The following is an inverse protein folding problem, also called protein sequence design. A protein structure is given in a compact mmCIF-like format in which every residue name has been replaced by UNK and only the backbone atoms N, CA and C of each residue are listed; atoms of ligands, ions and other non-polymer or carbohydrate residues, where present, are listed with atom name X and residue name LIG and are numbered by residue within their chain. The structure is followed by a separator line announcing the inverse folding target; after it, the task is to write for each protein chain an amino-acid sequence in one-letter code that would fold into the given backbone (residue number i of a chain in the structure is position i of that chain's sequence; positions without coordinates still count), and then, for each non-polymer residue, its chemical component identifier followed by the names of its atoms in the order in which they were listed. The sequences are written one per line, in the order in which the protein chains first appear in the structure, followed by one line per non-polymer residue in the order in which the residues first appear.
data_IF_225318640333
#
_entry.id   IF_225318640333
#
_cell.length_a   1.000
_cell.length_b   1.000
_cell.length_c   1.000
_cell.angle_alpha   90.00
_cell.angle_beta   90.00
_cell.angle_gamma   90.00
#
_symmetry.space_group_name_H-M   'P 1'
#
loop_
_entity.id
_entity.type
_entity.pdbx_description
1 polymer ?
#
# COMPACT_ATOMS: atom_id res chain seq x y z
N UNK A 1 14.95 20.45 9.80
CA UNK A 1 15.80 19.47 9.13
C UNK A 1 15.39 18.70 9.34
N UNK A 2 15.41 17.53 7.94
CA UNK A 2 14.86 16.47 7.98
C UNK A 2 16.39 15.16 8.13
N UNK A 3 16.31 14.30 8.84
CA UNK A 3 17.22 13.68 9.23
C UNK A 3 17.67 12.67 8.66
N UNK A 4 17.92 12.98 7.53
CA UNK A 4 18.89 12.50 6.01
C UNK A 4 19.05 13.21 5.22
N UNK A 5 20.27 12.87 4.04
CA UNK A 5 20.19 13.95 2.85
C UNK A 5 19.50 13.52 1.95
N UNK A 6 19.72 14.29 0.74
CA UNK A 6 18.87 13.83 -0.76
C UNK A 6 19.28 12.55 -0.98
N UNK A 7 20.50 12.54 -0.70
CA UNK A 7 21.49 10.93 -1.62
C UNK A 7 20.65 9.89 -0.84
N UNK A 8 20.51 9.92 0.64
CA UNK A 8 20.61 8.60 1.24
C UNK A 8 18.77 8.79 0.66
N UNK A 9 17.70 9.22 0.83
CA UNK A 9 16.75 9.41 0.28
C UNK A 9 16.46 8.51 -1.03
N UNK A 10 16.94 9.07 -2.16
CA UNK A 10 17.02 8.80 -3.43
C UNK A 10 17.68 7.52 -3.62
N UNK A 11 18.44 6.76 -2.91
CA UNK A 11 19.69 5.84 -2.12
C UNK A 11 18.03 4.25 -1.85
N UNK A 12 17.42 4.82 -1.11
CA UNK A 12 16.24 4.08 -0.79
C UNK A 12 15.41 3.37 -1.48
N UNK A 13 14.73 4.75 -2.68
CA UNK A 13 14.71 4.25 -3.64
C UNK A 13 14.79 3.07 -4.64
N UNK A 14 16.29 3.82 -5.06
CA UNK A 14 17.50 2.44 -6.06
C UNK A 14 17.17 1.31 -5.39
N UNK A 15 17.33 1.10 -3.99
CA UNK A 15 17.54 -0.27 -3.33
C UNK A 15 15.70 -0.88 -3.28
N UNK A 16 14.92 0.30 -2.85
CA UNK A 16 14.03 -0.69 -3.10
C UNK A 16 13.63 -1.16 -4.62
N UNK A 17 13.22 -0.09 -5.31
CA UNK A 17 12.89 -0.48 -6.65
C UNK A 17 13.57 -2.09 -7.26
N UNK A 18 14.86 -1.66 -7.09
CA UNK A 18 15.56 -3.09 -7.53
C UNK A 18 15.23 -4.46 -6.89
N UNK A 19 14.97 -4.06 -5.48
CA UNK A 19 14.46 -5.41 -4.90
C UNK A 19 12.60 -5.85 -5.36
N UNK A 20 11.89 -4.79 -5.30
CA UNK A 20 10.77 -4.90 -6.11
C UNK A 20 10.58 -5.43 -7.29
N UNK A 21 11.45 -5.25 -8.33
CA UNK A 21 11.29 -5.28 -9.82
C UNK A 21 11.01 -6.70 -9.60
N UNK A 22 9.72 -7.43 -10.91
CA UNK A 22 9.02 -6.45 -11.45
C UNK A 22 7.45 -6.59 -11.04
N UNK A 23 7.53 -6.41 -9.34
CA UNK A 23 6.12 -6.15 -8.95
C UNK A 23 5.24 -5.04 -9.29
N UNK A 24 6.04 -3.50 -9.48
CA UNK A 24 5.57 -2.66 -10.05
C UNK A 24 4.38 -2.51 -11.08
N UNK A 25 4.83 -3.41 -11.92
CA UNK A 25 3.89 -4.07 -13.08
C UNK A 25 2.48 -4.67 -12.50
N UNK A 26 2.26 -5.69 -11.93
CA UNK A 26 1.64 -6.26 -11.24
C UNK A 26 0.62 -5.35 -10.40
N UNK A 27 1.15 -4.17 -9.52
CA UNK A 27 0.42 -3.55 -8.85
C UNK A 27 -0.30 -2.67 -9.81
N UNK A 28 0.78 -2.00 -10.92
CA UNK A 28 -0.58 -1.45 -12.17
C UNK A 28 -1.80 -2.28 -12.63
N UNK A 29 -1.45 -3.27 -12.71
CA UNK A 29 -2.48 -4.36 -13.25
C UNK A 29 -3.84 -4.35 -12.11
N UNK A 30 -3.29 -4.88 -10.90
CA UNK A 30 -4.44 -4.85 -9.73
C UNK A 30 -4.79 -3.46 -9.72
N UNK A 31 -4.28 -1.96 -9.72
CA UNK A 31 -4.87 -1.13 -9.46
C UNK A 31 -5.81 -0.44 -10.65
N UNK A 32 -5.50 -0.73 -12.13
CA UNK A 32 -6.68 -0.88 -13.42
C UNK A 32 -7.85 -1.58 -13.08
N UNK A 33 -7.85 -2.96 -12.25
CA UNK A 33 -8.83 -4.10 -11.91
C UNK A 33 -9.72 -3.18 -10.90
N UNK A 34 -8.92 -2.52 -9.87
CA UNK A 34 -9.76 -1.70 -9.00
C UNK A 34 -10.82 -0.75 -9.30
N UNK A 35 -10.09 -0.32 -10.65
CA UNK A 35 -10.72 0.78 -11.40
C UNK A 35 -12.09 0.21 -12.12
N UNK A 36 -11.52 -0.80 -13.07
CA UNK A 36 -12.61 -1.15 -13.87
C UNK A 36 -13.85 -1.77 -12.70
N UNK A 37 -13.41 -2.44 -12.06
CA UNK A 37 -14.26 -3.36 -10.90
C UNK A 37 -15.68 -2.14 -10.59
N UNK A 38 -15.47 -0.34 -10.64
CA UNK A 38 -15.97 0.60 -10.33
C UNK A 38 -16.90 0.25 -10.96
N UNK A 39 -17.19 0.06 -12.20
CA UNK A 39 -18.33 0.37 -13.21
C UNK A 39 -18.68 -0.65 -13.13
N UNK A 40 -19.25 -1.97 -12.75
CA UNK A 40 -19.99 -3.17 -12.14
C UNK A 40 -20.23 -3.26 -10.89
N UNK A 41 -21.10 -2.26 -10.13
CA UNK A 41 -21.29 -2.04 -8.52
C UNK A 41 -21.86 -3.68 -8.40
N UNK A 42 -20.78 -4.25 -7.46
CA UNK A 42 -21.68 -5.74 -6.66
C UNK A 42 -20.51 -5.77 -5.56
N UNK A 43 -21.00 -6.70 -4.42
CA UNK A 43 -20.88 -7.54 -3.64
C UNK A 43 -19.18 -7.80 -3.80
N UNK A 44 -19.15 -8.41 -4.73
CA UNK A 44 -17.64 -9.31 -5.24
C UNK A 44 -16.77 -8.11 -5.36
N UNK A 45 -16.91 -7.74 -6.47
CA UNK A 45 -16.43 -6.35 -6.41
C UNK A 45 -15.76 -5.55 -5.54
N UNK A 46 -17.09 -5.20 -4.68
CA UNK A 46 -16.27 -3.80 -3.58
C UNK A 46 -15.35 -4.93 -2.46
N UNK A 47 -15.35 -5.99 -2.15
CA UNK A 47 -14.52 -7.33 -1.74
C UNK A 47 -13.52 -6.94 -2.23
N UNK A 48 -13.04 -7.02 -4.01
CA UNK A 48 -12.01 -7.19 -4.36
C UNK A 48 -11.23 -5.54 -4.50
N UNK A 49 -11.91 -4.64 -4.82
CA UNK A 49 -11.78 -3.44 -4.50
C UNK A 49 -10.79 -3.54 -3.21
N UNK A 50 -11.55 -3.63 -2.10
CA UNK A 50 -10.67 -3.33 -0.59
C UNK A 50 -9.85 -4.13 -0.29
N UNK A 51 -10.06 -5.49 -1.04
CA UNK A 51 -9.04 -6.31 -0.74
C UNK A 51 -7.37 -5.36 -1.31
N UNK A 52 -7.81 -5.76 -2.86
CA UNK A 52 -6.14 -4.36 -3.54
C UNK A 52 -6.07 -3.77 -3.05
N UNK A 53 -6.85 -2.30 -2.40
CA UNK A 53 -6.66 -1.46 -1.68
C UNK A 53 -5.87 -2.00 -0.46
N UNK A 54 -6.20 -2.89 0.28
CA UNK A 54 -5.64 -3.07 1.68
C UNK A 54 -4.09 -3.63 1.36
N UNK A 55 -4.23 -4.46 0.35
CA UNK A 55 -2.43 -5.39 -0.13
C UNK A 55 -1.65 -3.88 -0.82
N UNK A 56 -2.32 -3.01 -1.07
CA UNK A 56 -1.14 -1.70 -1.83
C UNK A 56 -0.94 -1.05 -0.19
N UNK A 57 -1.88 -0.94 0.47
CA UNK A 57 -1.08 -0.13 1.86
C UNK A 57 -0.42 -0.76 2.78
N UNK A 58 -0.51 -2.00 2.99
CA UNK A 58 0.10 -3.28 3.62
C UNK A 58 1.73 -3.02 3.19
N UNK A 59 1.85 -3.08 1.50
CA UNK A 59 3.57 -2.82 1.19
C UNK A 59 3.58 -1.89 1.21
N UNK A 60 3.40 -0.52 1.28
CA UNK A 60 3.59 1.13 1.64
C UNK A 60 4.05 0.70 3.12
N UNK A 61 3.57 -0.01 4.26
CA UNK A 61 3.35 -0.08 5.43
C UNK A 61 4.64 -0.94 5.86
N UNK A 62 4.57 -2.05 5.49
CA UNK A 62 4.93 -3.14 5.60
C UNK A 62 6.70 -3.11 5.03
N UNK A 63 6.54 -3.33 3.70
CA UNK A 63 7.82 -2.87 2.65
C UNK A 63 8.16 -1.63 2.91
N UNK A 64 7.81 -0.82 2.07
CA UNK A 64 8.48 0.66 2.32
C UNK A 64 8.53 0.98 3.44
N UNK A 65 7.86 1.61 4.26
CA UNK A 65 8.14 2.35 5.11
C UNK A 65 8.80 1.54 6.20
N UNK A 66 8.65 0.37 6.84
CA UNK A 66 8.84 -0.39 7.82
C UNK A 66 10.89 -1.27 7.43
N UNK A 67 10.41 -1.09 6.34
CA UNK A 67 11.87 -2.75 5.77
C UNK A 67 13.00 -1.55 5.52
N UNK A 68 12.70 -0.42 4.48
CA UNK A 68 13.32 0.40 4.05
C UNK A 68 13.79 1.40 4.51
N UNK A 69 12.43 2.67 4.53
CA UNK A 69 12.36 4.03 4.92
C UNK A 69 12.85 4.27 6.24
N UNK A 70 12.41 3.42 7.51
CA UNK A 70 12.94 3.31 8.59
C UNK A 70 14.34 3.35 8.54
N UNK A 71 15.34 3.02 7.70
CA UNK A 71 16.86 3.11 7.82
C UNK A 71 17.19 4.14 8.07
N UNK A 72 16.76 5.47 7.49
CA UNK A 72 17.12 6.40 7.69
C UNK A 72 16.08 7.74 8.05
N UNK A 73 15.04 6.95 8.29
CA UNK A 73 14.18 8.00 8.75
C UNK A 73 13.46 6.91 10.11
N UNK A 74 13.93 7.37 11.89
CA UNK A 74 13.14 6.67 12.69
C UNK A 74 11.26 6.72 12.77
N UNK A 75 10.68 7.97 12.59
CA UNK A 75 9.11 8.06 12.39
C UNK A 75 8.90 7.15 11.15
N UNK A 76 9.30 6.51 10.15
CA UNK A 76 8.76 5.80 9.04
C UNK A 76 8.41 5.03 9.97
N UNK A 77 8.77 4.03 11.07
CA UNK A 77 7.82 2.86 11.41
C UNK A 77 6.75 3.28 11.90
N UNK A 78 6.14 4.27 12.90
CA UNK A 78 4.95 4.96 13.18
C UNK A 78 4.34 5.39 11.51
N UNK A 79 4.65 5.54 10.64
CA UNK A 79 4.22 5.87 9.03
C UNK A 79 3.55 4.18 8.62
N UNK A 80 4.41 3.35 8.85
CA UNK A 80 4.26 2.14 8.39
C UNK A 80 3.00 1.49 9.75
N UNK A 81 3.24 1.64 10.73
CA UNK A 81 2.10 1.43 11.69
C UNK A 81 0.71 1.53 11.27
N UNK A 82 0.30 2.86 10.84
CA UNK A 82 -0.58 3.61 10.05
C UNK A 82 -1.17 2.71 8.91
N UNK A 83 -0.28 2.84 8.06
CA UNK A 83 -0.52 1.80 6.98
C UNK A 83 -0.91 0.92 7.00
N UNK A 84 -0.60 -0.15 8.03
CA UNK A 84 -0.99 -1.64 8.28
C UNK A 84 -2.49 -1.00 8.69
N UNK A 85 -2.45 -0.37 10.17
CA UNK A 85 -4.26 -0.66 10.56
C UNK A 85 -4.84 -0.03 9.12
N UNK A 86 -4.61 1.09 8.50
CA UNK A 86 -5.45 1.38 7.29
C UNK A 86 -5.45 0.26 6.49
N UNK A 87 -4.92 -0.46 6.17
CA UNK A 87 -5.17 -2.14 5.25
C UNK A 87 -5.95 -2.81 6.21
N UNK A 88 -5.74 -2.91 7.42
CA UNK A 88 -7.06 -3.70 8.41
C UNK A 88 -7.82 -3.23 8.06
N UNK A 89 -8.13 -1.80 7.96
CA UNK A 89 -9.91 -0.98 8.36
C UNK A 89 -10.12 -1.12 6.40
N UNK A 90 -9.69 -1.24 5.37
CA UNK A 90 -9.88 -1.67 4.22
C UNK A 90 -10.54 -2.81 3.86
N UNK A 91 -9.61 -3.81 4.19
CA UNK A 91 -10.27 -5.27 4.10
C UNK A 91 -11.39 -5.50 5.21
N UNK A 92 -11.55 -4.98 6.43
CA UNK A 92 -12.19 -5.04 7.21
C UNK A 92 -13.98 -4.19 7.04
N UNK A 93 -13.90 -3.32 6.17
CA UNK A 93 -15.05 -2.48 6.22
C UNK A 93 -16.01 -2.79 4.99
N UNK A 94 -16.18 -3.79 4.07
CA UNK A 94 -17.08 -4.83 3.75
C UNK A 94 -17.42 -5.29 4.64
N UNK A 95 -17.53 -5.97 5.47
CA UNK A 95 -18.07 -6.51 6.70
C UNK A 95 -18.50 -5.76 7.83
N UNK A 96 -18.14 -4.74 7.99
CA UNK A 96 -18.50 -3.96 9.25
C UNK A 96 -19.88 -2.94 8.53
N UNK A 97 -19.90 -2.78 7.17
CA UNK A 97 -20.73 -2.09 6.90
C UNK A 97 -21.87 -2.49 5.33
N UNK A 98 -22.70 -3.71 5.59
CA UNK A 98 -23.61 -4.32 5.10
C UNK A 98 -24.09 -3.56 3.76
N UNK A 99 -23.99 -2.12 3.92
CA UNK A 99 -24.41 -1.24 2.84
C UNK A 99 -23.71 -1.24 1.62
N UNK A 100 -22.42 -1.52 1.81
CA UNK A 100 -21.53 -1.45 0.52
C UNK A 100 -22.28 -2.80 -0.78
N UNK A 101 -22.62 -2.17 -2.32
CA UNK A 101 -23.67 -2.70 -3.17
C UNK A 101 -22.44 -3.14 -4.27
#
# INVERSE_FOLDING_TARGET
MMPFTQEEFFNVFAVYNAAIWPLPLLTYILGAVAVILTFWPSKVGTLLISAILALMWLVNGAAYHWSFFAEINPVARGFGIIFVIQALLLIGAPFIWTSFR
#
